data_IF_739485993145
#
_entry.id   IF_739485993145
#
_cell.length_a   1.000
_cell.length_b   1.000
_cell.length_c   1.000
_cell.angle_alpha   90.00
_cell.angle_beta   90.00
_cell.angle_gamma   90.00
#
_symmetry.space_group_name_H-M   'P 1'
#
loop_
_entity.id
_entity.type
_entity.pdbx_description
1 polymer ?
#
# COMPACT_ATOMS: atom_id res chain seq x y z
N UNK A 1 59.09 -33.78 22.96
CA UNK A 1 58.29 -32.60 23.31
C UNK A 1 57.90 -31.66 21.72
N UNK A 2 56.26 -32.23 21.22
CA UNK A 2 55.26 -30.92 21.29
C UNK A 2 55.73 -29.51 20.76
N UNK A 3 55.09 -29.34 19.59
CA UNK A 3 53.98 -28.57 19.66
C UNK A 3 53.90 -28.50 18.12
N UNK A 4 52.28 -28.54 17.90
CA UNK A 4 51.79 -28.37 16.88
C UNK A 4 51.49 -26.81 16.29
N UNK A 5 51.26 -26.30 15.03
CA UNK A 5 51.23 -24.94 14.93
C UNK A 5 49.98 -24.89 13.90
N UNK A 6 48.67 -25.38 13.37
CA UNK A 6 47.94 -25.32 12.76
C UNK A 6 47.68 -23.84 12.57
N UNK A 7 47.61 -23.14 11.75
CA UNK A 7 47.24 -22.07 11.20
C UNK A 7 46.22 -22.17 10.52
N UNK A 8 45.07 -22.19 10.76
CA UNK A 8 43.59 -21.49 10.14
C UNK A 8 43.73 -20.45 9.60
N UNK A 9 43.63 -20.33 8.19
CA UNK A 9 43.24 -19.02 7.39
C UNK A 9 41.28 -19.12 7.61
N UNK A 10 41.36 -18.59 8.80
CA UNK A 10 39.22 -18.12 8.75
C UNK A 10 39.44 -16.90 7.39
N UNK A 11 39.04 -17.37 6.61
CA UNK A 11 38.06 -16.73 5.78
C UNK A 11 36.55 -16.31 6.07
N UNK A 12 36.88 -14.73 6.36
CA UNK A 12 35.76 -13.90 6.46
C UNK A 12 34.71 -14.37 5.39
N UNK A 13 33.92 -14.88 4.89
CA UNK A 13 32.94 -14.63 4.50
C UNK A 13 32.31 -13.47 4.67
N UNK A 14 32.20 -12.23 4.57
CA UNK A 14 31.84 -10.59 4.60
C UNK A 14 30.13 -11.24 4.29
N UNK A 15 29.17 -11.64 4.68
CA UNK A 15 27.78 -11.81 4.30
C UNK A 15 27.32 -9.90 3.67
N UNK A 16 27.39 -10.23 2.21
CA UNK A 16 26.96 -9.25 1.41
C UNK A 16 25.43 -8.56 2.09
N UNK A 17 25.64 -7.52 2.79
CA UNK A 17 23.91 -6.85 2.84
C UNK A 17 23.35 -6.83 1.50
N UNK A 18 22.75 -7.40 0.67
CA UNK A 18 21.68 -7.27 -0.40
C UNK A 18 21.29 -6.17 0.11
N UNK A 19 21.50 -5.17 -0.86
CA UNK A 19 20.42 -4.02 -1.14
C UNK A 19 18.89 -4.53 -1.20
N UNK A 20 18.38 -4.60 0.24
CA UNK A 20 16.82 -4.84 0.39
C UNK A 20 15.97 -4.00 -0.68
N UNK A 21 15.21 -4.83 -1.55
CA UNK A 21 14.59 -3.81 -2.75
C UNK A 21 12.93 -3.66 -2.17
N UNK A 22 12.47 -2.79 -2.34
CA UNK A 22 11.18 -1.84 -1.76
C UNK A 22 10.43 -2.98 -2.82
N UNK A 23 9.11 -3.89 -1.91
CA UNK A 23 8.23 -4.61 -2.21
C UNK A 23 8.63 -5.95 -1.89
N UNK A 24 9.72 -6.17 -0.99
CA UNK A 24 10.09 -7.70 -0.76
C UNK A 24 9.98 -7.96 0.52
N UNK A 25 9.44 -7.08 1.42
CA UNK A 25 9.12 -7.26 2.55
C UNK A 25 7.97 -6.16 3.01
N UNK A 26 7.05 -7.02 4.67
CA UNK A 26 6.17 -5.82 4.31
C UNK A 26 6.57 -4.74 5.20
N UNK A 27 7.72 -4.40 5.81
CA UNK A 27 8.18 -3.19 6.31
C UNK A 27 8.92 -2.22 5.70
N UNK A 28 8.75 -2.12 4.11
CA UNK A 28 9.39 -2.26 3.28
C UNK A 28 8.62 -2.24 1.91
N UNK A 29 7.26 -1.55 2.22
CA UNK A 29 6.26 -2.14 0.85
C UNK A 29 6.28 -1.28 -0.52
N UNK A 30 6.42 -1.28 -1.78
CA UNK A 30 5.68 -0.36 -2.93
C UNK A 30 4.63 0.32 -2.33
N UNK A 31 4.71 1.61 -2.22
CA UNK A 31 3.67 2.56 -1.78
C UNK A 31 3.19 2.93 -2.91
N UNK A 32 2.19 2.97 -3.20
CA UNK A 32 0.99 3.42 -4.80
C UNK A 32 0.31 4.81 -4.33
N UNK A 33 0.67 5.66 -5.28
CA UNK A 33 0.69 7.20 -5.35
C UNK A 33 -0.94 7.85 -5.09
N UNK A 34 -1.77 6.58 -5.62
CA UNK A 34 -3.29 6.77 -5.23
C UNK A 34 -4.05 5.73 -5.18
N UNK A 35 -4.75 5.00 -5.08
CA UNK A 35 -5.75 3.78 -4.76
C UNK A 35 -6.38 3.45 -5.87
N UNK A 36 -6.07 3.69 -6.94
CA UNK A 36 -5.85 3.42 -8.75
C UNK A 36 -5.10 3.35 -9.58
N UNK A 37 -3.73 3.59 -8.65
CA UNK A 37 -2.66 2.95 -9.36
C UNK A 37 -2.04 1.71 -9.18
N UNK A 38 -1.99 1.28 -10.21
CA UNK A 38 -1.11 0.15 -10.56
C UNK A 38 0.08 -0.67 -9.42
N UNK A 39 -0.12 -1.63 -9.09
CA UNK A 39 1.14 -2.49 -7.99
C UNK A 39 1.57 -3.23 -9.47
N UNK A 40 2.77 -3.15 -8.96
CA UNK A 40 4.40 -3.51 -9.81
C UNK A 40 4.48 -5.05 -9.79
N UNK A 41 3.96 -5.82 -10.03
CA UNK A 41 3.62 -7.31 -9.42
C UNK A 41 4.12 -8.23 -10.82
N UNK A 42 5.51 -8.31 -11.17
CA UNK A 42 5.54 -9.48 -12.59
C UNK A 42 5.45 -10.70 -12.16
N UNK A 43 4.83 -11.85 -13.20
CA UNK A 43 4.49 -13.39 -13.34
C UNK A 43 5.88 -13.46 -12.38
N UNK A 44 5.61 -14.71 -11.60
CA UNK A 44 6.60 -15.43 -10.54
C UNK A 44 7.09 -14.46 -9.50
N UNK A 45 6.57 -13.52 -9.40
CA UNK A 45 7.13 -12.40 -7.89
C UNK A 45 5.82 -12.31 -7.02
N UNK A 46 6.48 -12.03 -6.16
CA UNK A 46 5.54 -11.46 -5.24
C UNK A 46 5.75 -10.19 -4.51
N UNK A 47 4.96 -9.05 -4.21
CA UNK A 47 5.53 -8.17 -3.55
C UNK A 47 4.09 -7.57 -2.40
N UNK A 48 4.67 -6.65 -0.80
CA UNK A 48 4.33 -6.13 0.00
C UNK A 48 3.82 -4.69 -1.54
N UNK A 49 2.60 -4.21 -0.82
CA UNK A 49 1.99 -3.09 -1.64
C UNK A 49 1.40 -2.43 -0.28
N UNK A 50 1.48 -0.94 -0.47
CA UNK A 50 0.74 -0.08 0.49
C UNK A 50 0.07 0.62 0.06
N UNK A 51 -1.13 0.62 -0.23
CA UNK A 51 -1.85 1.64 -0.32
C UNK A 51 -2.80 2.71 0.91
N UNK A 52 -2.91 3.95 0.18
CA UNK A 52 -3.65 4.46 0.91
C UNK A 52 -5.19 5.28 0.75
N UNK A 53 -5.62 4.98 1.34
CA UNK A 53 -7.40 5.52 0.90
C UNK A 53 -7.70 6.62 1.49
N UNK A 54 -8.53 7.55 1.62
CA UNK A 54 -9.08 8.50 1.99
C UNK A 54 -10.22 8.25 2.90
N UNK A 55 -10.66 8.50 4.09
CA UNK A 55 -11.44 8.10 5.25
C UNK A 55 -12.96 7.48 4.46
N UNK A 56 -13.03 8.44 3.52
CA UNK A 56 -14.35 7.98 2.79
C UNK A 56 -14.75 7.10 1.61
N UNK A 57 -13.89 6.03 1.73
CA UNK A 57 -13.67 5.27 0.97
C UNK A 57 -14.06 4.05 2.08
N UNK A 58 -13.97 4.06 3.02
CA UNK A 58 -14.72 2.83 4.30
C UNK A 58 -15.58 3.68 5.29
N UNK A 59 -16.54 4.81 5.01
CA UNK A 59 -17.12 5.82 6.01
C UNK A 59 -18.08 4.99 5.19
N UNK A 60 -19.26 4.86 6.24
CA UNK A 60 -21.00 4.78 6.14
C UNK A 60 -21.57 5.18 7.17
N UNK A 61 -20.73 5.98 8.59
CA UNK A 61 -21.64 7.10 9.10
C UNK A 61 -20.20 6.98 10.51
N UNK A 62 -20.91 7.70 11.63
CA UNK A 62 -19.91 8.17 12.30
C UNK A 62 -18.98 7.57 13.34
N UNK A 63 -19.73 6.21 13.68
CA UNK A 63 -18.60 5.05 14.04
C UNK A 63 -17.27 5.04 13.73
N UNK A 64 -17.04 5.65 13.10
CA UNK A 64 -15.03 5.98 12.80
C UNK A 64 -14.60 6.62 13.48
N UNK A 65 -15.19 7.95 13.90
CA UNK A 65 -14.76 8.89 14.98
C UNK A 65 -13.46 8.14 16.28
N UNK A 66 -14.59 7.58 17.01
CA UNK A 66 -13.93 7.08 18.03
C UNK A 66 -12.38 6.32 17.45
N UNK A 67 -12.34 5.65 16.19
CA UNK A 67 -10.56 4.83 16.54
C UNK A 67 -9.96 6.36 15.63
N UNK A 68 -10.79 7.10 15.24
CA UNK A 68 -9.58 8.66 14.71
C UNK A 68 -8.88 9.11 16.01
N UNK A 69 -9.93 9.05 17.00
CA UNK A 69 -9.85 9.99 18.04
C UNK A 69 -8.56 9.25 19.29
N UNK A 70 -8.23 8.50 18.95
CA UNK A 70 -7.34 7.68 19.14
C UNK A 70 -5.86 7.71 18.78
N UNK A 71 -5.86 8.41 17.81
CA UNK A 71 -4.64 8.46 16.75
C UNK A 71 -4.36 10.20 17.33
N UNK A 72 -2.82 9.83 17.88
CA UNK A 72 -2.28 10.68 18.52
C UNK A 72 -0.90 11.45 17.62
N UNK A 73 -0.98 12.48 17.01
CA UNK A 73 0.06 13.02 16.98
C UNK A 73 1.39 13.15 17.99
N UNK A 74 3.04 13.08 17.48
CA UNK A 74 4.31 13.55 18.26
C UNK A 74 4.40 14.65 17.69
N UNK A 75 4.56 15.53 18.92
CA UNK A 75 5.24 16.99 18.69
C UNK A 75 6.55 17.00 19.13
N UNK A 76 6.98 15.83 19.23
CA UNK A 76 8.34 16.35 19.87
C UNK A 76 9.65 16.50 18.92
N UNK A 77 9.09 16.50 17.68
CA UNK A 77 9.91 16.98 16.02
C UNK A 77 9.94 18.24 16.29
N UNK A 78 9.14 19.30 16.64
CA UNK A 78 8.93 20.31 16.36
C UNK A 78 9.71 21.49 17.04
N UNK A 79 10.87 21.97 16.85
CA UNK A 79 11.35 22.68 17.24
C UNK A 79 11.48 24.16 16.92
N UNK A 80 11.17 24.59 15.86
CA UNK A 80 11.21 25.84 14.80
C UNK A 80 10.26 25.53 13.80
N UNK A 81 10.03 27.02 12.83
CA UNK A 81 9.19 27.24 11.77
C UNK A 81 9.43 26.26 10.41
N UNK A 82 9.12 25.50 10.05
CA UNK A 82 8.68 24.36 8.92
C UNK A 82 9.67 23.46 9.47
N UNK A 83 9.58 22.53 10.70
CA UNK A 83 9.74 21.48 10.81
C UNK A 83 8.03 20.78 10.79
N UNK A 84 8.51 19.46 10.41
CA UNK A 84 6.96 19.13 10.37
C UNK A 84 6.48 17.83 11.36
N UNK A 85 5.41 17.84 11.77
CA UNK A 85 5.00 16.52 12.44
C UNK A 85 4.91 15.71 11.51
N UNK A 86 5.00 14.61 11.65
CA UNK A 86 5.05 13.36 11.36
C UNK A 86 3.84 12.83 11.03
N UNK A 87 3.36 11.60 10.20
CA UNK A 87 2.38 11.55 9.94
C UNK A 87 2.01 10.42 11.30
N UNK A 88 0.81 10.24 12.15
CA UNK A 88 0.53 9.23 13.47
C UNK A 88 -0.05 8.33 12.17
N UNK A 89 -0.08 7.30 12.85
CA UNK A 89 -0.65 5.99 12.48
C UNK A 89 -0.92 4.98 13.86
N UNK A 90 -2.13 4.26 13.96
CA UNK A 90 -2.17 2.89 14.91
C UNK A 90 -2.89 1.78 13.97
N UNK A 91 -2.85 1.01 14.15
CA UNK A 91 -3.51 -0.40 13.94
C UNK A 91 -4.72 -0.74 13.82
N UNK A 92 -5.48 -0.94 12.72
CA UNK A 92 -7.01 -1.13 13.13
C UNK A 92 -7.04 -2.11 12.32
N UNK A 93 -7.19 -3.42 13.09
CA UNK A 93 -7.16 -4.69 12.94
C UNK A 93 -8.49 -5.07 12.86
N UNK A 94 -9.85 -3.87 12.97
CA UNK A 94 -10.94 -4.76 13.09
C UNK A 94 -11.35 -4.31 11.36
N UNK A 95 -10.55 -3.87 10.33
CA UNK A 95 -10.59 -3.83 9.39
C UNK A 95 -10.28 -5.34 8.41
N UNK A 96 -11.25 -5.86 7.98
CA UNK A 96 -10.41 -7.33 7.65
C UNK A 96 -10.95 -7.42 6.12
N UNK A 97 -10.40 -8.08 5.66
CA UNK A 97 -10.17 -8.46 3.60
C UNK A 97 -11.03 -9.86 3.84
N UNK A 98 -12.20 -9.74 3.31
CA UNK A 98 -13.46 -10.70 3.54
C UNK A 98 -12.81 -11.80 2.03
N UNK A 99 -12.99 -10.93 1.25
CA UNK A 99 -13.16 -12.01 -0.04
C UNK A 99 -12.06 -11.30 -1.17
N UNK A 100 -11.60 -11.56 -2.08
CA UNK A 100 -10.99 -11.38 -3.04
C UNK A 100 -11.45 -12.25 -4.65
N UNK A 101 -11.56 -11.16 -4.86
CA UNK A 101 -12.20 -11.81 -6.71
C UNK A 101 -11.14 -11.36 -7.79
N UNK A 102 -10.00 -11.70 -8.13
CA UNK A 102 -9.23 -11.88 -9.00
C UNK A 102 -9.05 -12.85 -9.74
N UNK A 103 -8.15 -12.03 -10.53
CA UNK A 103 -7.52 -13.10 -12.14
C UNK A 103 -6.86 -14.25 -11.88
N UNK A 104 -7.63 -15.70 -12.39
CA UNK A 104 -6.45 -16.52 -12.07
C UNK A 104 -5.32 -16.45 -12.06
N UNK A 105 -4.25 -16.73 -11.14
CA UNK A 105 -2.77 -17.03 -11.05
C UNK A 105 -2.51 -15.48 -10.08
N UNK A 106 -3.36 -14.38 -9.71
CA UNK A 106 -2.99 -13.36 -8.53
C UNK A 106 -3.94 -14.05 -7.51
N UNK A 107 -3.05 -13.52 -6.55
CA UNK A 107 -3.35 -13.75 -4.99
C UNK A 107 -3.09 -12.41 -4.65
N UNK A 108 -3.94 -11.54 -3.80
CA UNK A 108 -4.00 -10.39 -2.89
C UNK A 108 -4.33 -11.34 -1.43
N UNK A 109 -3.39 -10.75 -0.87
CA UNK A 109 -3.86 -11.18 0.85
C UNK A 109 -3.51 -9.45 1.58
N UNK A 110 -4.63 -9.70 2.30
CA UNK A 110 -4.49 -8.03 3.58
C UNK A 110 -2.90 -9.00 4.89
N UNK A 111 -2.22 -7.91 4.61
CA UNK A 111 -0.94 -8.28 5.89
C UNK A 111 -1.39 -7.24 6.62
N UNK A 112 -1.45 -5.80 6.37
CA UNK A 112 -1.37 -4.95 7.54
C UNK A 112 -2.56 -3.55 7.50
N UNK A 113 -3.27 -3.33 8.59
CA UNK A 113 -4.62 -2.11 8.23
C UNK A 113 -4.49 -1.45 9.14
N UNK A 114 -4.21 -0.25 8.90
CA UNK A 114 -3.94 0.99 10.02
C UNK A 114 -4.61 1.98 8.72
N UNK A 115 -5.06 3.44 10.29
CA UNK A 115 -5.73 4.42 10.06
C UNK A 115 -4.48 5.62 10.64
N UNK A 116 -5.03 6.36 9.87
CA UNK A 116 -3.83 7.65 10.68
C UNK A 116 -4.23 9.03 9.96
N UNK A 117 -3.62 10.25 10.54
CA UNK A 117 -3.95 11.51 10.19
C UNK A 117 -2.75 11.76 9.10
N UNK A 118 -3.09 12.16 8.18
CA UNK A 118 -2.09 13.04 6.90
C UNK A 118 -1.84 14.09 7.52
N UNK A 119 -0.46 14.46 8.02
CA UNK A 119 0.26 16.27 7.93
C UNK A 119 -0.10 16.54 7.01
N UNK A 120 -0.41 17.71 6.71
CA UNK A 120 -1.12 18.44 5.41
C UNK A 120 0.02 19.92 5.32
N UNK A 121 -0.20 20.78 6.95
CA UNK A 121 0.69 21.60 7.40
C UNK A 121 1.12 21.70 8.70
N UNK A 122 2.12 21.78 9.31
CA UNK A 122 2.28 22.07 10.90
C UNK A 122 2.64 23.68 10.65
N UNK A 123 2.54 24.48 11.95
CA UNK A 123 2.84 26.13 12.21
C UNK A 123 3.52 25.87 13.22
N UNK A 124 4.19 26.96 14.10
CA UNK A 124 4.46 27.31 15.07
C UNK A 124 3.57 28.36 15.63
N UNK A 125 2.72 28.63 16.72
CA UNK A 125 2.18 29.71 16.83
C UNK A 125 2.28 29.68 18.33
N UNK A 126 3.35 30.79 18.74
CA UNK A 126 3.53 31.08 19.87
C UNK A 126 4.75 29.72 20.46
N UNK A 127 4.11 29.36 21.63
CA UNK A 127 4.57 28.21 22.45
C UNK A 127 4.11 26.92 21.94
N UNK A 128 2.27 26.94 20.94
CA UNK A 128 1.71 26.07 20.68
C UNK A 128 2.00 25.62 19.11
N UNK A 129 1.66 24.48 18.51
CA UNK A 129 1.61 23.88 17.39
C UNK A 129 0.74 23.62 16.55
N UNK A 130 0.30 24.06 15.61
CA UNK A 130 -1.05 24.19 15.06
C UNK A 130 -1.20 23.34 13.70
N UNK A 131 -1.77 22.09 13.90
CA UNK A 131 -1.63 20.72 12.58
C UNK A 131 -3.00 20.93 11.75
N UNK A 132 -2.74 20.90 10.63
CA UNK A 132 -3.22 20.78 9.77
C UNK A 132 -3.27 19.38 9.00
N UNK A 133 -4.67 18.45 9.05
CA UNK A 133 -4.71 16.74 8.62
C UNK A 133 -5.64 16.75 7.73
N UNK A 134 -5.41 15.24 7.38
CA UNK A 134 -6.69 14.61 6.70
C UNK A 134 -6.26 13.11 7.24
N UNK A 135 -7.68 12.68 7.53
CA UNK A 135 -8.07 11.30 7.96
C UNK A 135 -7.65 10.50 6.63
N UNK A 136 -7.11 9.12 6.99
CA UNK A 136 -6.80 8.07 6.01
C UNK A 136 -6.86 6.72 6.39
N UNK A 137 -6.96 5.98 5.62
CA UNK A 137 -7.08 4.32 5.62
C UNK A 137 -5.45 3.85 5.34
N UNK A 138 -4.93 3.23 5.73
CA UNK A 138 -3.84 2.67 4.92
C UNK A 138 -3.71 1.10 5.01
N UNK A 139 -3.73 0.19 4.01
CA UNK A 139 -3.74 -0.69 3.84
C UNK A 139 -2.07 -1.89 3.05
N UNK A 140 -1.63 -2.70 3.61
CA UNK A 140 -0.35 -3.40 2.91
C UNK A 140 -1.07 -4.47 2.74
N UNK A 141 -0.70 -4.96 1.63
CA UNK A 141 -1.52 -6.40 0.82
C UNK A 141 0.13 -7.00 0.67
N UNK A 142 -0.04 -8.35 0.31
CA UNK A 142 1.03 -9.03 0.21
C UNK A 142 0.25 -9.77 -1.26
N UNK A 143 0.59 -9.12 -2.15
CA UNK A 143 0.39 -9.42 -4.14
C UNK A 143 1.54 -10.74 -4.41
N UNK A 144 0.44 -11.77 -5.01
CA UNK A 144 1.40 -12.92 -5.71
C UNK A 144 1.20 -12.75 -7.33
N UNK A 145 1.75 -13.18 -7.96
CA UNK A 145 1.42 -13.24 -9.50
C UNK A 145 2.58 -14.71 -9.69
N UNK A 146 1.32 -15.94 -10.24
CA UNK A 146 2.06 -17.21 -10.65
C UNK A 146 2.99 -16.62 -11.58
N UNK A 147 3.83 -17.54 -11.85
CA UNK A 147 4.81 -17.45 -13.19
C UNK A 147 4.60 -17.51 -14.34
N UNK A 148 3.37 -18.86 -14.54
CA UNK A 148 3.07 -18.89 -15.74
C UNK A 148 1.52 -17.98 -15.61
N UNK A 149 1.49 -16.75 -15.29
CA UNK A 149 0.27 -15.57 -15.70
C UNK A 149 0.58 -15.37 -17.03
N UNK A 150 -0.81 -15.45 -17.95
CA UNK A 150 -0.56 -14.78 -19.37
C UNK A 150 -1.90 -13.69 -18.73
N UNK A 151 -1.44 -12.32 -18.66
CA UNK A 151 -2.45 -11.02 -18.40
C UNK A 151 -3.33 -11.51 -19.76
N UNK A 152 -4.71 -11.25 -18.87
CA UNK A 152 -5.84 -11.61 -19.83
C UNK A 152 -6.26 -10.55 -20.78
N UNK A 153 -6.11 -8.97 -20.44
CA UNK A 153 -6.47 -8.28 -20.96
C UNK A 153 -6.25 -8.45 -22.11
N UNK A 154 -7.68 -8.75 -23.18
CA UNK A 154 -8.01 -8.01 -24.26
C UNK A 154 -8.42 -6.89 -24.67
N UNK A 155 -7.09 -5.67 -25.45
CA UNK A 155 -7.39 -4.13 -25.92
C UNK A 155 -8.76 -4.00 -25.67
N UNK A 156 -9.37 -3.14 -25.00
CA UNK A 156 -10.73 -2.35 -24.65
C UNK A 156 -10.53 -1.79 -26.05
N UNK A 157 -11.00 -2.16 -27.06
CA UNK A 157 -11.66 -1.43 -28.37
C UNK A 157 -13.24 -0.44 -27.71
N UNK A 158 -12.78 0.64 -27.32
CA UNK A 158 -14.10 1.56 -26.87
C UNK A 158 -15.18 1.31 -27.86
N UNK A 159 -15.88 0.43 -27.60
CA UNK A 159 -17.50 0.74 -28.21
C UNK A 159 -18.68 1.09 -27.22
N UNK A 160 -18.67 2.82 -27.01
CA UNK A 160 -19.62 3.37 -27.26
C UNK A 160 -21.33 3.12 -26.22
N UNK A 161 -21.36 3.23 -25.13
CA UNK A 161 -22.88 3.60 -25.00
C UNK A 161 -22.65 4.99 -23.98
N UNK A 162 -23.92 5.60 -24.22
CA UNK A 162 -24.22 7.00 -23.47
C UNK A 162 -24.71 7.35 -22.07
N UNK A 163 -24.29 5.77 -21.20
CA UNK A 163 -24.67 5.58 -19.98
C UNK A 163 -23.24 5.76 -19.29
N UNK A 164 -22.00 5.93 -19.88
CA UNK A 164 -20.80 5.92 -19.44
C UNK A 164 -20.58 7.46 -19.07
N UNK A 165 -21.58 8.17 -19.03
CA UNK A 165 -21.29 9.49 -19.28
C UNK A 165 -21.05 10.32 -17.01
N UNK A 166 -22.01 9.58 -16.60
CA UNK A 166 -22.08 10.11 -15.29
C UNK A 166 -21.00 8.42 -14.53
N UNK A 167 -20.93 7.45 -14.55
CA UNK A 167 -19.80 6.89 -13.97
C UNK A 167 -18.98 5.96 -14.75
N UNK A 168 -17.65 6.20 -14.59
CA UNK A 168 -16.78 5.66 -15.02
C UNK A 168 -16.64 4.29 -14.61
N UNK A 169 -16.97 3.13 -15.32
CA UNK A 169 -16.77 1.54 -15.14
C UNK A 169 -15.12 1.53 -14.48
N UNK A 170 -15.30 0.68 -13.59
CA UNK A 170 -14.08 0.51 -13.13
C UNK A 170 -12.93 0.11 -13.89
N UNK A 171 -13.09 -0.10 -15.45
CA UNK A 171 -12.29 -0.75 -16.50
C UNK A 171 -11.91 0.46 -16.80
N UNK A 172 -12.53 2.19 -16.85
CA UNK A 172 -12.32 3.37 -17.18
C UNK A 172 -11.46 4.26 -16.46
N UNK A 173 -11.31 3.44 -15.30
CA UNK A 173 -10.53 4.39 -14.02
C UNK A 173 -8.80 3.32 -14.01
N UNK A 174 -8.52 2.06 -14.35
CA UNK A 174 -7.52 1.65 -13.84
C UNK A 174 -6.60 1.75 -15.46
N UNK A 175 -5.43 1.20 -14.97
CA UNK A 175 -4.02 1.58 -16.33
C UNK A 175 -4.43 0.67 -17.17
N UNK A 176 -4.74 0.78 -18.64
CA UNK A 176 -4.84 -0.27 -20.00
C UNK A 176 -4.17 -1.28 -19.92
N UNK A 177 -2.75 -1.68 -18.90
CA UNK A 177 -2.38 -2.49 -18.64
C UNK A 177 -1.87 -3.14 -17.51
N UNK A 178 -3.19 -3.09 -16.36
CA UNK A 178 -3.13 -3.82 -14.74
C UNK A 178 -4.91 -4.95 -14.76
N UNK A 179 -4.58 -5.50 -14.43
CA UNK A 179 -5.21 -6.93 -14.00
C UNK A 179 -6.38 -6.30 -12.62
N UNK A 180 -7.45 -6.64 -12.85
CA UNK A 180 -7.87 -5.62 -11.56
C UNK A 180 -8.48 -6.95 -10.22
N UNK A 181 -8.06 -7.10 -9.24
CA UNK A 181 -8.40 -7.41 -8.17
C UNK A 181 -9.32 -6.50 -7.69
N UNK A 182 -10.96 -7.13 -7.09
CA UNK A 182 -12.11 -6.67 -6.20
C UNK A 182 -11.87 -7.23 -5.12
N UNK A 183 -11.81 -6.15 -3.94
CA UNK A 183 -11.51 -6.47 -2.40
C UNK A 183 -12.79 -5.69 -1.94
N UNK A 184 -12.90 -7.25 -1.13
CA UNK A 184 -14.56 -6.78 -0.22
C UNK A 184 -13.96 -6.89 1.54
N UNK A 185 -14.28 -6.09 1.98
CA UNK A 185 -13.54 -5.68 3.68
C UNK A 185 -14.67 -6.16 4.36
N UNK A 186 -14.73 -6.37 5.59
CA UNK A 186 -16.18 -6.27 6.77
C UNK A 186 -15.07 -4.86 7.45
N UNK A 187 -15.42 -3.95 7.54
CA UNK A 187 -15.00 -2.45 8.26
C UNK A 187 -16.35 -2.52 9.52
N UNK A 188 -16.11 -2.56 10.73
CA UNK A 188 -17.07 -2.78 11.91
C UNK A 188 -18.23 -3.79 11.56
N UNK A 189 -18.18 -4.19 10.75
CA UNK A 189 -19.57 -5.04 10.51
C UNK A 189 -20.18 -4.48 9.01
N UNK A 190 -19.93 -3.33 8.49
CA UNK A 190 -20.32 -3.33 7.20
C UNK A 190 -19.49 -3.78 5.91
N UNK A 191 -19.91 -3.74 5.09
CA UNK A 191 -19.39 -4.31 3.63
C UNK A 191 -18.90 -3.02 2.91
N UNK A 192 -17.57 -3.22 2.69
CA UNK A 192 -16.99 -2.35 1.79
C UNK A 192 -16.39 -3.16 0.53
N UNK A 193 -16.23 -2.01 -0.35
CA UNK A 193 -15.54 -2.63 -1.98
C UNK A 193 -14.50 -1.62 -2.24
N UNK A 194 -13.19 -2.39 -2.56
CA UNK A 194 -12.38 -1.63 -3.40
C UNK A 194 -11.94 -2.44 -4.31
N UNK A 195 -10.93 -2.09 -5.49
CA UNK A 195 -10.38 -2.09 -6.59
C UNK A 195 -8.53 -2.27 -6.34
N UNK A 196 -8.10 -3.35 -6.53
CA UNK A 196 -6.37 -2.93 -6.52
C UNK A 196 -5.90 -3.80 -8.04
N UNK A 197 -5.26 -2.47 -8.53
CA UNK A 197 -5.30 -3.00 -10.07
C UNK A 197 -3.37 -3.88 -9.76
N UNK A 198 -3.17 -4.23 -10.33
CA UNK A 198 -1.73 -5.14 -10.47
C UNK A 198 -1.42 -4.82 -12.01
N UNK A 199 -0.28 -4.72 -12.28
CA UNK A 199 0.69 -4.44 -13.74
C UNK A 199 1.43 -5.55 -13.44
N UNK A 200 1.20 -6.81 -14.50
CA UNK A 200 2.13 -7.92 -14.20
C UNK A 200 3.56 -7.20 -15.90
N UNK A 201 3.40 -6.50 -15.86
CA UNK A 201 3.92 -6.22 -17.03
C UNK A 201 5.27 -5.05 -16.77
N UNK A 202 6.53 -4.87 -17.20
CA UNK A 202 7.43 -3.94 -16.80
C UNK A 202 7.29 -2.73 -17.04
N UNK A 203 7.69 -1.64 -16.48
CA UNK A 203 7.38 -0.15 -16.93
C UNK A 203 8.21 0.20 -17.92
N UNK A 204 7.76 0.29 -19.44
CA UNK A 204 8.43 1.00 -20.49
C UNK A 204 9.10 2.33 -19.98
N UNK A 205 10.52 2.04 -19.75
CA UNK A 205 11.16 3.28 -19.88
C UNK A 205 11.41 4.20 -20.31
N UNK A 206 10.90 5.08 -20.78
CA UNK A 206 10.76 6.36 -21.75
C UNK A 206 12.64 7.26 -21.00
N UNK A 207 13.53 6.33 -21.87
CA UNK A 207 14.51 7.58 -21.94
C UNK A 207 14.67 8.48 -23.09
#
# INVERSE_FOLDING_TARGET
MRTIALTAALLTTLTACTAMQRGDQENYPVELTSPYAAAPVLPGKTAFVQVTYPRTAFEDGSELDRYYDQVTFDYSTVRSDGDKVPDPYIGASWIKLDSVDAPKGISVVLVKSEIGRAVIKTRLVGSSVDVQYYDKVRLTYKVSVAADFTPTQKKVTSSSSTLSKYLPSLSDVLPLDAEAAQLKFSVNGAVQSAALAVRTTPEKSSK
#
